data_IF_154123570615
#
_entry.id   IF_154123570615
#
_cell.length_a   1.000
_cell.length_b   1.000
_cell.length_c   1.000
_cell.angle_alpha   90.00
_cell.angle_beta   90.00
_cell.angle_gamma   90.00
#
_symmetry.space_group_name_H-M   'P 1'
#
loop_
_entity.id
_entity.type
_entity.pdbx_description
1 polymer ?
#
# COMPACT_ATOMS: atom_id res chain seq x y z
N UNK A 1 32.89 18.65 -23.10
CA UNK A 1 32.73 17.52 -22.55
C UNK A 1 31.37 17.45 -21.83
N UNK A 2 30.04 17.19 -22.24
CA UNK A 2 29.30 17.20 -21.13
C UNK A 2 28.97 15.74 -20.63
N UNK A 3 29.14 15.89 -19.34
CA UNK A 3 29.06 14.96 -18.38
C UNK A 3 27.09 14.21 -18.46
N UNK A 4 26.38 13.45 -18.29
CA UNK A 4 25.21 13.30 -18.64
C UNK A 4 24.91 13.98 -16.79
N UNK A 5 24.21 14.99 -17.44
CA UNK A 5 23.43 15.47 -16.09
C UNK A 5 22.06 14.73 -15.37
N UNK A 6 21.84 13.82 -16.28
CA UNK A 6 20.78 12.72 -15.35
C UNK A 6 21.51 11.34 -15.70
N UNK A 7 21.73 11.10 -14.51
CA UNK A 7 21.60 9.83 -13.89
C UNK A 7 20.49 9.97 -13.23
N UNK A 8 19.41 9.31 -13.71
CA UNK A 8 18.26 9.08 -13.24
C UNK A 8 18.47 8.46 -12.03
N UNK A 9 17.82 9.52 -11.14
CA UNK A 9 17.60 9.28 -9.73
C UNK A 9 16.95 8.28 -9.20
N UNK A 10 18.15 7.27 -8.89
CA UNK A 10 18.02 5.69 -8.39
C UNK A 10 16.67 5.19 -8.08
N UNK A 11 16.26 4.31 -8.02
CA UNK A 11 14.85 4.00 -7.92
C UNK A 11 15.16 3.98 -5.85
N UNK A 12 16.25 3.83 -5.70
CA UNK A 12 16.75 4.02 -4.31
C UNK A 12 16.62 5.82 -3.74
N UNK A 13 17.18 6.51 -4.08
CA UNK A 13 16.66 7.98 -3.90
C UNK A 13 15.03 8.23 -3.71
N UNK A 14 14.29 7.48 -5.05
CA UNK A 14 12.86 7.62 -4.70
C UNK A 14 12.41 6.90 -3.65
N UNK A 15 12.83 6.02 -2.91
CA UNK A 15 11.92 5.12 -1.76
C UNK A 15 12.64 5.84 -0.58
N UNK A 16 13.64 6.27 -0.57
CA UNK A 16 13.95 6.63 0.68
C UNK A 16 13.58 8.41 0.53
N UNK A 17 13.37 9.18 -0.27
CA UNK A 17 12.34 10.65 -0.37
C UNK A 17 10.80 10.15 -0.20
N UNK A 18 10.47 9.00 -0.54
CA UNK A 18 9.30 8.40 -0.19
C UNK A 18 8.78 7.95 1.72
N UNK A 19 9.80 7.54 2.05
CA UNK A 19 9.77 7.04 3.19
C UNK A 19 10.16 8.56 4.06
N UNK A 20 10.84 9.00 4.08
CA UNK A 20 10.90 10.74 4.67
C UNK A 20 9.67 11.20 4.48
N UNK A 21 8.92 11.26 3.28
CA UNK A 21 7.65 12.12 3.34
C UNK A 21 6.39 11.27 3.89
N UNK A 22 6.57 9.75 4.39
CA UNK A 22 5.56 9.44 5.01
C UNK A 22 5.48 9.28 6.19
N UNK A 23 4.05 10.22 6.79
CA UNK A 23 3.51 10.23 8.14
C UNK A 23 3.98 8.78 9.41
N UNK A 24 4.15 7.75 8.58
CA UNK A 24 4.45 6.53 9.49
C UNK A 24 6.09 6.67 9.92
N UNK A 25 6.72 7.52 8.89
CA UNK A 25 8.07 7.12 9.80
C UNK A 25 9.21 8.55 9.75
N UNK A 26 8.17 9.66 10.21
CA UNK A 26 7.94 10.95 10.41
C UNK A 26 8.98 11.41 11.70
N UNK A 27 9.10 9.94 12.95
CA UNK A 27 9.90 9.93 13.94
C UNK A 27 11.32 9.17 13.59
N UNK A 28 11.39 8.32 12.20
CA UNK A 28 12.85 7.68 12.18
C UNK A 28 13.86 8.80 11.42
N UNK A 29 15.13 8.66 11.85
CA UNK A 29 16.32 9.31 12.03
C UNK A 29 16.92 8.97 10.55
N UNK A 30 17.55 9.58 9.42
CA UNK A 30 18.19 9.90 8.73
C UNK A 30 19.38 8.29 8.70
N UNK A 31 19.55 8.16 9.34
CA UNK A 31 20.59 6.81 9.32
C UNK A 31 19.41 5.45 9.46
N UNK A 32 18.41 5.27 10.42
CA UNK A 32 17.47 4.96 10.04
C UNK A 32 16.72 4.53 9.01
N UNK A 33 16.27 5.18 8.18
CA UNK A 33 15.74 5.41 6.77
C UNK A 33 16.60 4.64 6.30
N UNK A 34 18.30 4.89 6.21
CA UNK A 34 18.41 3.85 5.41
C UNK A 34 19.22 2.80 5.50
N UNK A 35 18.53 2.30 6.76
CA UNK A 35 18.06 0.99 7.11
C UNK A 35 16.92 0.17 6.36
N UNK A 36 15.75 0.53 6.91
CA UNK A 36 14.80 0.44 6.49
C UNK A 36 14.47 0.72 4.95
N UNK A 37 14.77 1.46 4.08
CA UNK A 37 15.78 1.25 2.77
C UNK A 37 15.48 0.06 2.16
N UNK A 38 16.79 -0.65 3.02
CA UNK A 38 17.55 -1.55 2.60
C UNK A 38 16.38 -3.38 2.88
N UNK A 39 15.54 -3.25 3.81
CA UNK A 39 14.27 -3.63 4.08
C UNK A 39 13.38 -3.58 3.11
N UNK A 40 12.86 -3.01 2.11
CA UNK A 40 12.19 -2.49 1.31
C UNK A 40 12.22 -3.04 0.20
N UNK A 41 11.08 -4.34 -0.78
CA UNK A 41 10.77 -4.80 -1.50
C UNK A 41 10.08 -4.00 -2.93
N UNK A 42 10.16 -2.97 -3.64
CA UNK A 42 9.70 -2.90 -4.96
C UNK A 42 8.86 -3.86 -5.90
N UNK A 43 7.18 -3.80 -5.54
CA UNK A 43 6.63 -4.84 -5.88
C UNK A 43 6.05 -4.09 -7.13
N UNK A 44 5.62 -4.36 -8.38
CA UNK A 44 5.31 -3.80 -9.38
C UNK A 44 3.70 -4.72 -9.75
N UNK A 45 2.58 -4.14 -9.90
CA UNK A 45 1.14 -4.55 -10.34
C UNK A 45 0.77 -4.47 -11.11
N UNK A 46 0.50 -5.09 -12.19
CA UNK A 46 -0.67 -4.35 -13.58
C UNK A 46 -1.85 -3.93 -13.36
N UNK A 47 -2.33 -2.96 -14.08
CA UNK A 47 -3.57 -2.87 -14.27
C UNK A 47 -4.64 -3.85 -13.90
N UNK A 48 -5.85 -3.76 -12.87
CA UNK A 48 -6.61 -4.92 -12.42
C UNK A 48 -6.16 -6.46 -11.66
N UNK A 49 -4.65 -6.12 -11.51
CA UNK A 49 -4.36 -6.82 -10.51
C UNK A 49 -4.87 -6.82 -8.72
N UNK A 50 -5.56 -8.24 -8.10
CA UNK A 50 -5.77 -8.26 -7.02
C UNK A 50 -4.34 -8.32 -5.99
N UNK A 51 -3.75 -7.17 -5.29
CA UNK A 51 -2.97 -7.23 -4.27
C UNK A 51 -3.01 -7.95 -2.78
N UNK A 52 -4.50 -7.36 -2.34
CA UNK A 52 -4.73 -7.75 -1.02
C UNK A 52 -6.07 -8.14 -1.02
N UNK A 53 -5.98 -9.94 -0.41
CA UNK A 53 -7.81 -10.34 -0.24
C UNK A 53 -7.53 -9.88 1.77
N UNK A 54 -9.32 -9.69 1.66
CA UNK A 54 -9.92 -9.63 3.08
C UNK A 54 -9.96 -10.83 3.52
N UNK A 55 -8.95 -10.76 5.03
CA UNK A 55 -8.71 -12.32 5.93
C UNK A 55 -7.46 -13.15 5.25
N UNK A 56 -6.68 -12.50 4.74
CA UNK A 56 -5.34 -13.34 4.23
C UNK A 56 -4.84 -13.12 5.20
N UNK A 57 -3.87 -14.08 5.68
CA UNK A 57 -2.65 -13.72 6.68
C UNK A 57 -1.90 -12.85 5.83
N UNK A 58 -1.17 -11.69 6.31
CA UNK A 58 -0.20 -10.99 5.42
C UNK A 58 1.27 -10.53 6.12
N UNK A 59 2.36 -10.61 5.77
CA UNK A 59 3.49 -10.84 6.47
C UNK A 59 3.91 -9.10 6.88
N UNK A 60 3.30 -8.76 5.82
CA UNK A 60 3.93 -7.10 5.92
C UNK A 60 2.83 -5.92 5.40
N UNK A 61 3.40 -4.89 5.45
CA UNK A 61 2.95 -3.66 5.26
C UNK A 61 3.31 -3.08 3.40
N UNK A 62 2.21 -2.73 3.36
CA UNK A 62 2.81 -1.90 1.84
C UNK A 62 2.77 -0.45 1.21
N UNK A 63 3.62 0.43 0.87
CA UNK A 63 3.11 1.39 0.70
C UNK A 63 3.19 1.77 -1.07
N UNK A 64 2.39 2.55 -1.18
CA UNK A 64 2.06 3.15 -2.96
C UNK A 64 3.13 3.84 -3.09
N UNK A 65 3.86 3.95 -4.24
CA UNK A 65 5.05 4.85 -4.27
C UNK A 65 4.54 5.34 -5.81
N UNK A 66 3.93 4.68 -6.31
CA UNK A 66 3.29 5.12 -7.87
C UNK A 66 1.88 4.48 -8.45
N UNK A 67 0.85 5.54 -8.69
CA UNK A 67 -0.28 4.96 -9.38
C UNK A 67 -1.20 5.29 -8.09
N UNK A 68 -2.44 4.26 -8.28
CA UNK A 68 -3.16 4.03 -7.58
C UNK A 68 -3.94 2.92 -7.04
N UNK A 69 -4.55 2.46 -6.05
CA UNK A 69 -5.15 1.26 -5.57
C UNK A 69 -6.71 1.40 -4.64
N UNK A 70 -7.42 0.84 -5.10
CA UNK A 70 -8.84 0.70 -4.96
C UNK A 70 -9.22 -0.21 -3.17
N UNK A 71 -9.47 0.48 -2.44
CA UNK A 71 -9.96 -1.00 -1.52
C UNK A 71 -11.06 -1.08 -1.11
N UNK A 72 -11.84 -2.22 -1.55
CA UNK A 72 -12.97 -2.56 -1.68
C UNK A 72 -13.50 -3.57 -0.57
N UNK A 73 -15.03 -3.01 0.21
CA UNK A 73 -15.44 -3.88 1.40
C UNK A 73 -16.43 -4.41 0.77
N UNK A 74 -16.55 -5.15 -0.04
CA UNK A 74 -18.04 -6.24 0.06
C UNK A 74 -18.82 -5.84 1.37
N UNK A 75 -19.96 -5.28 1.08
CA UNK A 75 -21.22 -5.09 2.64
C UNK A 75 -22.42 -6.21 1.78
N UNK A 76 -22.68 -7.07 2.89
CA UNK A 76 -23.14 -8.09 3.29
C UNK A 76 -24.72 -7.22 3.09
N UNK A 77 -25.79 -6.89 3.25
CA UNK A 77 -27.28 -6.29 3.50
C UNK A 77 -27.57 -7.71 3.99
N UNK A 78 -27.47 -7.69 5.56
CA UNK A 78 -27.84 -9.25 5.82
C UNK A 78 -29.25 -9.03 6.03
N UNK A 79 -29.74 -10.36 6.08
CA UNK A 79 -31.51 -10.82 5.59
C UNK A 79 -31.90 -9.98 6.56
N UNK A 80 -32.48 -9.23 6.45
CA UNK A 80 -33.55 -8.12 6.99
C UNK A 80 -34.98 -8.52 7.03
N UNK A 81 -35.08 -9.39 6.40
CA UNK A 81 -36.29 -9.79 5.85
C UNK A 81 -37.14 -10.94 6.67
N UNK A 82 -36.59 -12.58 7.02
CA UNK A 82 -36.94 -13.00 7.57
C UNK A 82 -37.00 -13.13 8.91
N UNK A 83 -37.54 -12.04 9.63
CA UNK A 83 -37.86 -11.44 10.90
C UNK A 83 -39.63 -10.84 11.08
N UNK A 84 -39.57 -10.59 9.31
CA UNK A 84 -40.96 -9.70 9.09
C UNK A 84 -42.22 -10.18 9.01
N UNK A 85 -41.74 -11.46 8.54
CA UNK A 85 -42.84 -12.25 7.70
C UNK A 85 -43.63 -13.40 8.73
N UNK A 86 -42.68 -13.21 9.52
CA UNK A 86 -42.59 -14.71 10.94
C UNK A 86 -44.45 -14.50 11.42
N UNK A 87 -44.45 -13.64 11.96
CA UNK A 87 -45.32 -13.11 13.43
C UNK A 87 -46.66 -12.55 12.74
N UNK A 88 -47.37 -13.81 11.34
CA UNK A 88 -48.73 -13.63 11.32
C UNK A 88 -49.51 -14.57 11.31
N UNK A 89 -49.63 -15.73 12.42
CA UNK A 89 -50.41 -16.48 12.13
C UNK A 89 -50.49 -16.56 14.36
#
# INVERSE_FOLDING_TARGET
>A
MWRPLFKSASGEEAIEKLLRDNILFSDVTARQIGFERNMVHLGRYRQTELIFRRGETAVGMQIVCKGSVACIVKLFATSMYQHLVGYQR
#
